data_IF_981227914910
#
_entry.id   IF_981227914910
#
_cell.length_a   1.000
_cell.length_b   1.000
_cell.length_c   1.000
_cell.angle_alpha   90.00
_cell.angle_beta   90.00
_cell.angle_gamma   90.00
#
_symmetry.space_group_name_H-M   'P 1'
#
loop_
_entity.id
_entity.type
_entity.pdbx_description
1 polymer ?
#
# COMPACT_ATOMS: atom_id res chain seq x y z
N UNK A 1 -14.65 -2.25 -14.41
CA UNK A 1 -14.18 -2.77 -13.09
C UNK A 1 -13.29 -1.90 -12.24
N UNK A 2 -14.41 -1.61 -10.72
CA UNK A 2 -13.62 -0.62 -10.17
C UNK A 2 -12.53 -1.49 -9.18
N UNK A 3 -11.40 -1.10 -9.34
CA UNK A 3 -10.40 -1.29 -8.73
C UNK A 3 -10.27 -1.00 -7.22
N UNK A 4 -10.83 -1.70 -6.17
CA UNK A 4 -10.51 -1.47 -5.14
C UNK A 4 -9.65 -1.13 -4.17
N UNK A 5 -8.74 -0.10 -3.72
CA UNK A 5 -8.00 0.70 -2.78
C UNK A 5 -6.82 1.29 -4.81
N UNK A 6 -7.34 1.91 -5.36
CA UNK A 6 -6.88 2.62 -6.03
C UNK A 6 -6.08 3.97 -5.60
N UNK A 7 -6.34 4.40 -4.20
CA UNK A 7 -6.21 5.22 -3.55
C UNK A 7 -4.49 5.02 -3.14
N UNK A 8 -4.57 4.01 -2.75
CA UNK A 8 -3.14 3.05 -1.99
C UNK A 8 -2.14 2.85 -3.24
N UNK A 9 -2.63 2.48 -4.85
CA UNK A 9 -1.94 2.63 -5.99
C UNK A 9 -0.97 3.86 -6.12
N UNK A 10 -2.14 4.39 -6.58
CA UNK A 10 -1.71 6.25 -6.89
C UNK A 10 -0.57 7.14 -6.13
N UNK A 11 -1.19 6.69 -4.51
CA UNK A 11 -0.52 7.24 -3.35
C UNK A 11 1.27 6.99 -3.72
N UNK A 12 1.33 5.34 -3.43
CA UNK A 12 2.58 4.67 -3.65
C UNK A 12 2.87 5.19 -4.82
N UNK A 13 2.56 5.16 -6.16
CA UNK A 13 2.88 5.83 -7.84
C UNK A 13 3.56 6.83 -8.06
N UNK A 14 2.70 8.14 -6.99
CA UNK A 14 2.85 9.33 -6.83
C UNK A 14 4.47 9.65 -6.36
N UNK A 15 4.98 8.69 -5.09
CA UNK A 15 6.06 8.63 -4.64
C UNK A 15 7.02 7.65 -4.88
N UNK A 16 6.79 7.43 -6.57
CA UNK A 16 7.70 6.49 -7.03
C UNK A 16 8.00 5.11 -5.91
N UNK A 17 7.25 4.60 -5.28
CA UNK A 17 7.22 3.44 -4.13
C UNK A 17 6.70 2.03 -4.81
N UNK A 18 7.09 1.04 -4.74
CA UNK A 18 6.53 -0.11 -5.38
C UNK A 18 5.80 -0.91 -4.42
N UNK A 19 4.18 -1.04 -4.56
CA UNK A 19 3.83 -2.00 -3.36
C UNK A 19 4.74 -3.47 -2.78
N UNK A 20 5.38 -3.71 -3.21
CA UNK A 20 6.58 -4.64 -2.63
C UNK A 20 7.73 -4.15 -1.79
N UNK A 21 7.75 -3.23 -1.66
CA UNK A 21 8.53 -2.32 -0.55
C UNK A 21 7.51 -2.26 0.96
N UNK A 22 6.85 -1.65 0.43
CA UNK A 22 5.61 -1.25 1.38
C UNK A 22 5.10 -2.69 2.08
N UNK A 23 5.14 -3.54 1.45
CA UNK A 23 4.82 -4.77 1.87
C UNK A 23 6.20 -5.38 2.82
N UNK A 24 6.75 -5.30 2.38
CA UNK A 24 8.27 -5.82 2.45
C UNK A 24 8.61 -5.24 4.03
N UNK A 25 8.45 -3.54 4.25
CA UNK A 25 8.36 -3.10 5.48
C UNK A 25 7.14 -3.42 6.27
N UNK A 26 5.91 -3.45 5.54
CA UNK A 26 4.71 -4.48 6.64
C UNK A 26 5.27 -5.61 7.23
N UNK A 27 6.62 -6.12 6.86
CA UNK A 27 6.96 -7.88 7.00
C UNK A 27 5.77 -8.82 6.79
N UNK A 28 5.00 -8.43 5.55
CA UNK A 28 4.02 -9.41 4.87
C UNK A 28 4.43 -9.55 3.69
N UNK A 29 4.03 -10.66 2.91
CA UNK A 29 4.81 -11.00 1.34
C UNK A 29 3.32 -10.29 0.39
N UNK A 30 4.02 -9.71 -0.79
CA UNK A 30 3.26 -8.92 -2.01
C UNK A 30 2.18 -9.88 -1.88
N UNK A 31 1.90 -11.19 -2.05
CA UNK A 31 1.03 -12.00 -2.08
C UNK A 31 -0.33 -11.47 -1.24
N UNK A 32 -0.11 -11.60 -0.29
CA UNK A 32 -0.92 -11.21 1.15
C UNK A 32 -1.73 -9.55 0.86
N UNK A 33 -0.64 -8.64 0.56
CA UNK A 33 -0.76 -7.73 -0.07
C UNK A 33 -1.75 -7.31 -1.13
N UNK A 34 -0.85 -7.90 -1.94
CA UNK A 34 -2.19 -7.73 -3.49
C UNK A 34 -3.92 -8.63 -3.20
N UNK A 35 -4.11 -9.49 -2.12
CA UNK A 35 -5.33 -10.30 -1.75
C UNK A 35 -5.74 -8.67 -1.05
N UNK A 36 -4.86 -8.44 -0.26
CA UNK A 36 -5.81 -7.26 0.65
C UNK A 36 -6.35 -6.15 0.15
N UNK A 37 -5.38 -5.94 -1.34
CA UNK A 37 -5.81 -4.95 -1.95
C UNK A 37 -7.45 -5.06 -2.57
N UNK A 38 -7.45 -6.23 -3.02
CA UNK A 38 -8.85 -6.87 -3.64
C UNK A 38 -10.27 -6.75 -2.57
N UNK A 39 -9.62 -6.61 -1.03
CA UNK A 39 -10.96 -6.19 -0.17
C UNK A 39 -10.52 -4.85 0.55
N UNK A 40 -11.94 -4.59 0.81
CA UNK A 40 -12.11 -3.32 1.70
C UNK A 40 -11.40 -3.15 2.60
N UNK A 41 -10.24 -2.44 2.43
CA UNK A 41 -9.69 -1.80 3.79
C UNK A 41 -10.49 -0.92 4.56
N UNK A 42 -10.40 -1.34 5.93
CA UNK A 42 -10.85 -0.21 7.13
C UNK A 42 -9.96 1.16 7.01
N UNK A 43 -10.20 2.20 7.20
CA UNK A 43 -9.56 3.61 7.03
C UNK A 43 -8.25 3.16 7.75
N UNK A 44 -8.02 2.97 9.11
CA UNK A 44 -6.91 3.01 9.61
C UNK A 44 -5.94 2.06 9.11
N UNK A 45 -6.08 0.98 8.43
CA UNK A 45 -5.08 0.29 7.78
C UNK A 45 -4.48 0.74 6.23
N UNK A 46 -5.27 1.72 5.78
CA UNK A 46 -5.01 2.50 4.66
C UNK A 46 -4.16 3.62 5.41
N UNK A 47 -3.63 4.23 6.48
CA UNK A 47 -3.41 5.41 7.10
C UNK A 47 -1.98 4.42 7.24
N UNK A 48 -1.86 3.17 7.55
CA UNK A 48 -0.67 2.80 8.22
C UNK A 48 -0.03 2.39 7.10
N UNK A 49 -0.90 1.81 5.72
CA UNK A 49 0.18 1.90 4.53
C UNK A 49 0.74 3.25 4.06
N UNK A 50 0.02 4.66 4.42
CA UNK A 50 0.52 5.47 3.46
C UNK A 50 1.54 6.24 4.29
N UNK A 51 1.68 5.71 5.66
CA UNK A 51 2.79 6.38 6.60
C UNK A 51 4.21 6.04 6.12
N UNK A 52 3.57 4.29 6.34
CA UNK A 52 4.92 3.67 5.56
C UNK A 52 5.36 4.23 4.27
N UNK A 53 4.48 4.29 3.38
CA UNK A 53 4.58 4.98 1.73
C UNK A 53 5.51 6.62 2.30
N UNK A 54 5.00 7.34 2.84
CA UNK A 54 5.46 8.35 3.59
C UNK A 54 6.87 8.34 4.03
N UNK A 55 7.61 6.81 4.84
CA UNK A 55 8.54 6.64 5.77
C UNK A 55 9.17 5.92 4.46
N UNK A 56 8.78 5.51 3.11
CA UNK A 56 9.50 4.72 2.40
C UNK A 56 10.37 5.98 0.92
N UNK A 57 9.44 7.01 1.58
CA UNK A 57 9.87 8.01 0.38
C UNK A 57 10.90 8.71 0.32
N UNK A 58 10.50 9.08 1.94
CA UNK A 58 11.46 10.51 2.56
C UNK A 58 13.13 9.61 2.87
N UNK A 59 13.37 8.31 2.49
CA UNK A 59 14.31 7.41 2.79
C UNK A 59 15.12 7.70 1.04
#
# INVERSE_FOLDING_TARGET
>A
MKKSNYDVREYANKKDIRLWQIADRLGITDNYFSRKLRKEFSEEEKQKIFKIIDELANE
#
